data_IF_904191422577
#
_entry.id   IF_904191422577
#
_cell.length_a   1.000
_cell.length_b   1.000
_cell.length_c   1.000
_cell.angle_alpha   90.00
_cell.angle_beta   90.00
_cell.angle_gamma   90.00
#
_symmetry.space_group_name_H-M   'P 1'
#
loop_
_entity.id
_entity.type
_entity.pdbx_description
1 polymer ?
#
# COMPACT_ATOMS: atom_id res chain seq x y z
N UNK A 1 -69.35 21.94 -13.14
CA UNK A 1 -69.81 21.88 -11.76
C UNK A 1 -68.61 21.34 -11.44
N UNK A 2 -67.71 22.01 -10.75
CA UNK A 2 -66.24 21.26 -9.99
C UNK A 2 -66.77 20.30 -9.24
N UNK A 3 -66.04 19.52 -8.77
CA UNK A 3 -65.40 19.11 -7.39
C UNK A 3 -64.26 17.90 -7.60
N UNK A 4 -62.74 18.30 -7.26
CA UNK A 4 -62.14 17.74 -6.92
C UNK A 4 -62.23 17.27 -5.48
N UNK A 5 -62.05 16.33 -4.94
CA UNK A 5 -61.48 15.05 -3.74
C UNK A 5 -60.22 14.45 -3.68
N UNK A 6 -59.07 15.15 -3.33
CA UNK A 6 -58.12 15.75 -1.88
C UNK A 6 -58.10 13.92 -1.09
N UNK A 7 -57.24 13.47 -0.90
CA UNK A 7 -55.76 13.02 0.30
C UNK A 7 -56.77 12.11 1.59
N UNK A 8 -55.87 11.10 1.61
CA UNK A 8 -55.67 10.70 2.85
C UNK A 8 -54.04 9.93 2.97
N UNK A 9 -53.42 11.58 3.37
CA UNK A 9 -51.92 10.98 4.23
C UNK A 9 -52.02 11.13 5.70
N UNK A 10 -51.37 10.29 6.34
CA UNK A 10 -51.05 10.13 7.68
C UNK A 10 -50.06 11.29 7.70
N UNK A 11 -50.14 12.03 8.28
CA UNK A 11 -49.58 13.28 8.91
C UNK A 11 -48.71 13.05 10.53
N UNK A 12 -47.37 12.97 10.48
CA UNK A 12 -46.59 12.97 11.54
C UNK A 12 -45.71 14.77 11.72
N UNK A 13 -46.49 15.56 12.77
CA UNK A 13 -46.33 16.72 12.79
C UNK A 13 -44.92 16.58 13.97
N UNK A 14 -44.02 16.86 13.78
CA UNK A 14 -43.47 17.88 14.87
C UNK A 14 -42.96 19.58 14.85
N UNK A 15 -43.94 19.88 15.85
CA UNK A 15 -43.54 21.60 15.65
C UNK A 15 -42.30 22.07 15.26
N UNK A 16 -42.33 23.28 14.68
CA UNK A 16 -41.10 23.90 15.03
C UNK A 16 -40.43 24.16 13.80
N UNK A 17 -40.26 24.34 12.49
CA UNK A 17 -40.41 25.58 11.80
C UNK A 17 -38.99 25.75 11.20
N UNK A 18 -37.65 24.61 11.19
CA UNK A 18 -36.50 24.69 10.42
C UNK A 18 -37.24 23.98 9.93
N UNK A 19 -36.48 23.84 8.29
CA UNK A 19 -36.45 23.02 7.18
C UNK A 19 -34.97 22.38 7.68
N UNK A 20 -35.21 21.01 8.21
CA UNK A 20 -33.74 20.26 8.44
C UNK A 20 -34.14 19.70 6.83
N UNK A 21 -32.63 19.84 6.20
CA UNK A 21 -32.06 18.79 5.15
C UNK A 21 -32.74 17.19 5.84
N UNK A 22 -33.29 16.21 5.03
CA UNK A 22 -33.03 14.96 5.31
C UNK A 22 -31.48 14.74 5.92
N UNK A 23 -31.20 14.25 6.67
CA UNK A 23 -29.80 13.74 7.29
C UNK A 23 -29.35 12.74 6.30
N UNK A 24 -28.41 12.85 5.48
CA UNK A 24 -27.86 11.75 4.71
C UNK A 24 -27.10 11.12 6.10
N UNK A 25 -27.82 9.56 5.86
CA UNK A 25 -27.33 8.64 6.70
C UNK A 25 -26.40 8.26 5.79
N UNK A 26 -24.93 8.73 6.47
CA UNK A 26 -23.81 8.31 6.43
C UNK A 26 -23.34 7.30 5.58
N UNK A 27 -23.00 6.72 4.23
CA UNK A 27 -22.95 5.48 3.67
C UNK A 27 -21.65 4.95 4.05
N UNK A 28 -21.38 4.48 4.79
CA UNK A 28 -20.10 3.99 5.47
C UNK A 28 -19.19 3.51 3.95
N UNK A 29 -18.14 4.46 3.57
CA UNK A 29 -17.32 3.75 2.08
C UNK A 29 -17.35 2.53 1.95
N UNK A 30 -16.67 2.16 2.91
CA UNK A 30 -16.52 0.43 2.66
C UNK A 30 -17.65 -0.25 2.71
N UNK A 31 -19.13 0.23 3.10
CA UNK A 31 -20.20 -0.83 3.18
C UNK A 31 -20.54 -0.97 1.49
N UNK A 32 -20.20 0.35 0.56
CA UNK A 32 -20.74 -0.09 -0.84
C UNK A 32 -19.61 -1.57 -1.44
N UNK A 33 -18.25 -1.40 -0.90
CA UNK A 33 -17.33 -2.22 -1.20
C UNK A 33 -17.41 -3.58 -0.84
N UNK A 34 -17.57 -3.85 0.50
CA UNK A 34 -17.19 -5.08 1.47
C UNK A 34 -18.51 -5.45 2.17
N UNK A 35 -19.40 -4.24 1.82
CA UNK A 35 -20.72 -5.29 2.54
C UNK A 35 -22.10 -5.82 0.70
N UNK A 36 -22.64 -6.79 1.37
CA UNK A 36 -23.70 -7.27 0.13
C UNK A 36 -25.11 -7.26 0.99
N UNK A 37 -25.89 -7.42 0.25
CA UNK A 37 -27.51 -6.83 0.96
C UNK A 37 -27.64 -8.01 2.10
N UNK A 38 -26.84 -8.72 2.36
CA UNK A 38 -27.27 -10.27 3.51
C UNK A 38 -26.16 -10.30 4.69
N UNK A 39 -25.12 -8.97 4.28
CA UNK A 39 -23.66 -9.50 5.08
C UNK A 39 -22.83 -7.80 4.82
N UNK A 40 -23.20 -7.43 6.35
CA UNK A 40 -22.34 -6.47 6.68
C UNK A 40 -20.50 -6.28 7.54
N UNK A 41 -20.66 -7.97 7.29
CA UNK A 41 -19.40 -7.75 8.43
C UNK A 41 -18.24 -8.67 7.74
N UNK A 42 -16.69 -8.67 8.10
CA UNK A 42 -15.24 -9.26 8.15
C UNK A 42 -15.12 -10.07 8.75
N UNK A 43 -14.25 -11.14 8.78
CA UNK A 43 -13.99 -12.47 9.26
C UNK A 43 -12.38 -11.83 10.13
N UNK A 44 -12.10 -11.57 11.30
CA UNK A 44 -10.99 -11.58 11.80
C UNK A 44 -10.38 -13.35 11.21
N UNK A 45 -8.75 -13.48 11.43
CA UNK A 45 -8.40 -14.06 12.20
C UNK A 45 -8.92 -15.33 12.97
N UNK A 46 -9.89 -15.15 13.78
CA UNK A 46 -10.12 -16.47 14.42
C UNK A 46 -11.62 -16.62 14.21
N UNK A 47 -11.81 -15.93 12.91
CA UNK A 47 -13.15 -16.30 12.57
C UNK A 47 -14.53 -15.49 13.41
N UNK A 48 -13.48 -14.45 14.15
CA UNK A 48 -14.83 -13.52 14.52
C UNK A 48 -15.52 -12.53 13.77
N UNK A 49 -16.71 -12.24 13.55
CA UNK A 49 -17.03 -11.37 12.77
C UNK A 49 -17.20 -9.49 13.21
N UNK A 50 -16.35 -9.09 12.38
CA UNK A 50 -16.18 -7.41 12.39
C UNK A 50 -17.25 -6.57 11.45
N UNK A 51 -17.44 -5.76 11.80
CA UNK A 51 -18.18 -4.63 10.98
C UNK A 51 -17.74 -4.02 9.66
N UNK A 52 -18.43 -3.80 8.92
CA UNK A 52 -17.55 -3.00 7.80
C UNK A 52 -17.56 -1.65 8.21
N UNK A 53 -18.00 -1.13 9.01
CA UNK A 53 -18.35 -0.11 9.39
C UNK A 53 -17.13 0.37 10.78
N UNK A 54 -16.45 -0.45 11.07
CA UNK A 54 -15.05 -0.20 11.93
C UNK A 54 -14.28 -0.36 11.14
N UNK A 55 -14.10 -0.56 9.18
CA UNK A 55 -13.43 0.51 8.97
C UNK A 55 -13.31 1.61 8.54
N UNK A 56 -14.00 2.28 8.59
CA UNK A 56 -14.01 3.90 8.22
C UNK A 56 -13.30 4.83 9.10
N UNK A 57 -12.83 5.93 8.62
CA UNK A 57 -11.80 6.82 8.77
C UNK A 57 -10.39 6.41 8.86
N UNK A 58 -9.95 4.34 8.27
CA UNK A 58 -9.07 3.78 7.81
C UNK A 58 -8.28 3.86 6.53
N UNK A 59 -6.89 3.87 6.55
CA UNK A 59 -6.26 3.34 5.33
C UNK A 59 -7.12 2.00 5.16
N UNK A 60 -7.22 1.36 4.32
CA UNK A 60 -7.49 0.11 3.75
C UNK A 60 -6.78 -0.52 2.92
N UNK A 61 -5.96 -2.05 3.09
CA UNK A 61 -5.07 -2.66 1.95
C UNK A 61 -6.07 -3.87 1.77
N UNK A 62 -6.56 -3.81 0.30
CA UNK A 62 -7.22 -5.12 0.12
C UNK A 62 -5.88 -6.06 -0.81
N UNK A 63 -5.89 -7.27 0.09
CA UNK A 63 -4.90 -7.94 -0.46
C UNK A 63 -5.50 -9.18 -1.10
N UNK A 64 -5.12 -9.24 -2.80
CA UNK A 64 -5.62 -10.49 -3.87
C UNK A 64 -4.36 -11.20 -3.47
N UNK A 65 -5.06 -12.55 -3.11
CA UNK A 65 -3.91 -13.50 -2.87
C UNK A 65 -4.64 -15.28 -3.02
N UNK A 66 -3.54 -16.11 -2.72
CA UNK A 66 -4.08 -17.41 -2.67
C UNK A 66 -2.91 -18.43 -2.11
N UNK A 67 -3.56 -19.32 -0.90
CA UNK A 67 -2.45 -20.03 -0.57
C UNK A 67 -1.53 -21.10 -1.50
N UNK A 68 -2.08 -21.84 -2.53
CA UNK A 68 -1.26 -22.39 -3.59
C UNK A 68 -0.20 -22.04 -3.76
N UNK A 69 -0.29 -20.31 -4.30
CA UNK A 69 0.62 -19.68 -5.19
C UNK A 69 1.81 -19.54 -4.10
N UNK A 70 2.77 -19.69 -4.45
CA UNK A 70 4.60 -19.31 -3.82
C UNK A 70 4.87 -18.16 -3.35
N UNK A 71 4.45 -17.24 -4.66
CA UNK A 71 4.56 -15.68 -4.39
C UNK A 71 4.06 -15.37 -3.35
N UNK A 72 2.59 -15.14 -3.29
CA UNK A 72 1.69 -14.86 -2.45
C UNK A 72 1.98 -15.63 -1.21
N UNK A 73 2.68 -16.41 -0.67
CA UNK A 73 3.09 -16.91 0.89
C UNK A 73 4.46 -16.01 0.94
N UNK A 74 5.19 -15.97 -0.10
CA UNK A 74 6.34 -15.37 0.41
C UNK A 74 6.07 -13.39 0.76
N UNK A 75 5.05 -12.88 -0.04
CA UNK A 75 5.10 -11.67 0.16
C UNK A 75 4.10 -11.45 1.47
N UNK A 76 3.37 -12.25 1.93
CA UNK A 76 2.40 -12.09 2.96
C UNK A 76 3.02 -12.33 4.19
N UNK A 77 4.41 -13.17 4.31
CA UNK A 77 5.47 -12.93 5.27
C UNK A 77 5.73 -12.15 5.67
N UNK A 78 6.21 -11.38 4.58
CA UNK A 78 7.15 -9.66 4.39
C UNK A 78 5.70 -8.88 4.89
N UNK A 79 4.55 -8.86 4.87
CA UNK A 79 3.39 -7.71 5.09
C UNK A 79 3.20 -8.05 6.23
N UNK A 80 3.25 -9.16 7.12
CA UNK A 80 2.63 -8.89 8.56
C UNK A 80 3.54 -8.59 9.23
N UNK A 81 5.28 -8.27 9.01
CA UNK A 81 6.13 -7.65 9.92
C UNK A 81 6.08 -6.04 9.35
N UNK A 82 5.32 -5.57 8.36
CA UNK A 82 5.03 -4.34 8.28
C UNK A 82 3.73 -4.03 8.64
N UNK A 83 2.65 -4.82 8.83
CA UNK A 83 1.45 -4.90 9.59
C UNK A 83 1.36 -4.48 10.72
N UNK A 84 2.45 -5.18 11.66
CA UNK A 84 2.16 -5.12 13.08
C UNK A 84 3.11 -4.36 13.52
N UNK A 85 4.18 -3.45 12.51
CA UNK A 85 5.08 -2.36 12.75
C UNK A 85 3.66 -1.05 12.80
N UNK A 86 3.32 -1.05 11.48
CA UNK A 86 1.91 -0.16 11.55
C UNK A 86 0.64 -0.18 12.75
N UNK A 87 0.55 -1.12 13.08
CA UNK A 87 -0.95 -1.35 14.21
C UNK A 87 -0.39 -0.62 15.31
N UNK A 88 1.22 -0.84 15.87
CA UNK A 88 1.44 -0.32 16.77
C UNK A 88 1.91 0.69 16.92
N UNK A 89 2.07 1.65 15.95
CA UNK A 89 2.40 3.02 16.08
C UNK A 89 0.92 4.26 15.19
N UNK A 90 0.45 3.42 14.96
CA UNK A 90 -0.40 3.93 13.90
C UNK A 90 -1.96 2.97 13.56
N UNK A 91 -3.08 3.80 14.68
CA UNK A 91 -4.48 2.72 14.52
C UNK A 91 -4.96 2.82 13.24
N UNK A 92 -5.16 3.95 12.56
CA UNK A 92 -5.40 3.82 11.37
C UNK A 92 -5.39 2.79 10.03
N UNK A 93 -4.89 2.42 10.20
CA UNK A 93 -4.84 0.81 9.05
C UNK A 93 -5.18 -0.20 9.51
N UNK A 94 -5.52 -0.76 8.21
CA UNK A 94 -6.15 -1.93 8.33
C UNK A 94 -5.98 -3.22 6.93
N UNK A 95 -6.31 -4.13 7.28
CA UNK A 95 -5.60 -5.28 5.75
C UNK A 95 -7.02 -5.59 5.44
N UNK A 96 -7.93 -5.86 4.34
CA UNK A 96 -9.00 -6.68 4.39
C UNK A 96 -8.23 -8.66 2.57
N UNK A 97 -8.39 -9.36 3.39
CA UNK A 97 -7.83 -10.01 2.59
C UNK A 97 -9.11 -10.35 1.51
N UNK A 98 -8.31 -10.25 0.30
CA UNK A 98 -9.86 -10.92 -0.63
C UNK A 98 -9.02 -12.64 -1.68
N UNK A 99 -9.50 -13.62 -0.94
CA UNK A 99 -9.24 -15.04 -1.41
C UNK A 99 -9.18 -15.34 -2.75
N UNK A 100 -8.19 -15.80 -3.21
CA UNK A 100 -8.45 -16.25 -4.46
C UNK A 100 -8.19 -17.87 -4.74
N UNK A 101 -8.46 -18.58 -3.55
CA UNK A 101 -7.93 -19.80 -3.70
C UNK A 101 -9.42 -20.51 -4.05
N UNK A 102 -9.33 -21.96 -4.47
CA UNK A 102 -10.47 -22.55 -5.24
C UNK A 102 -11.22 -23.37 -4.35
N UNK A 103 -11.11 -23.68 -2.96
CA UNK A 103 -11.32 -24.20 -1.75
C UNK A 103 -11.18 -23.70 -0.55
N UNK A 104 -12.56 -24.01 0.67
CA UNK A 104 -12.61 -23.68 1.76
C UNK A 104 -11.39 -24.31 3.02
N UNK A 105 -10.71 -25.02 2.25
CA UNK A 105 -9.58 -25.45 3.08
C UNK A 105 -8.25 -24.70 3.31
N UNK A 106 -7.92 -24.70 2.19
CA UNK A 106 -7.17 -23.54 1.22
C UNK A 106 -7.28 -22.24 1.92
N UNK A 107 -8.37 -22.18 1.73
CA UNK A 107 -8.58 -20.34 2.32
C UNK A 107 -8.80 -20.08 3.90
N UNK A 108 -9.41 -21.72 4.67
CA UNK A 108 -8.96 -21.33 5.91
C UNK A 108 -7.52 -21.67 6.45
N UNK A 109 -6.39 -22.53 5.52
CA UNK A 109 -5.12 -23.19 6.31
C UNK A 109 -4.39 -21.37 5.89
N UNK A 110 -4.94 -20.42 5.12
CA UNK A 110 -4.34 -19.28 4.89
C UNK A 110 -4.03 -18.09 5.62
N UNK A 111 -6.05 -17.88 5.61
CA UNK A 111 -6.24 -16.63 6.37
C UNK A 111 -5.83 -16.61 7.92
N UNK A 112 -6.08 -17.78 8.46
CA UNK A 112 -6.07 -18.25 9.85
C UNK A 112 -4.51 -17.38 10.19
N UNK A 113 -3.27 -17.85 9.39
CA UNK A 113 -1.92 -16.84 9.48
C UNK A 113 -1.84 -15.63 9.21
N UNK A 114 -2.82 -14.45 8.98
CA UNK A 114 -2.63 -13.45 8.81
C UNK A 114 -3.44 -12.79 9.64
N UNK A 115 -3.03 -11.62 10.49
CA UNK A 115 -3.11 -11.07 11.68
C UNK A 115 -4.59 -9.86 11.40
N UNK A 116 -5.02 -9.88 10.09
CA UNK A 116 -5.68 -8.94 9.65
C UNK A 116 -7.40 -10.05 9.05
N UNK A 117 -8.12 -9.01 8.77
CA UNK A 117 -9.43 -9.50 8.48
C UNK A 117 -9.56 -10.38 6.98
N UNK A 118 -10.30 -10.51 6.51
CA UNK A 118 -10.61 -11.24 5.14
C UNK A 118 -12.25 -11.08 5.14
N UNK A 119 -12.74 -10.93 3.77
CA UNK A 119 -13.95 -11.71 3.10
C UNK A 119 -14.20 -12.72 3.23
N UNK A 120 -15.52 -13.36 3.69
CA UNK A 120 -15.83 -14.48 3.99
C UNK A 120 -15.76 -15.52 2.75
N UNK A 121 -15.28 -16.58 2.74
CA UNK A 121 -15.17 -17.34 1.45
C UNK A 121 -16.49 -17.68 0.85
N UNK A 122 -17.33 -18.21 1.49
CA UNK A 122 -18.60 -17.63 0.63
C UNK A 122 -19.73 -16.74 -0.07
N UNK A 123 -18.84 -15.22 0.07
CA UNK A 123 -19.27 -14.03 -0.45
C UNK A 123 -18.51 -13.99 -1.99
N UNK A 124 -18.63 -14.82 -3.22
CA UNK A 124 -18.39 -14.94 -3.93
C UNK A 124 -18.56 -13.49 -4.83
N UNK A 125 -19.75 -12.83 -4.63
CA UNK A 125 -20.17 -11.91 -5.52
C UNK A 125 -19.21 -10.75 -5.00
N UNK A 126 -18.78 -10.57 -3.51
CA UNK A 126 -18.07 -9.44 -3.21
C UNK A 126 -16.67 -9.66 -4.03
N UNK A 127 -16.07 -11.03 -3.29
CA UNK A 127 -15.17 -10.96 -4.25
C UNK A 127 -14.64 -10.80 -5.90
N UNK A 128 -15.72 -11.64 -6.52
CA UNK A 128 -15.69 -10.45 -7.95
C UNK A 128 -16.28 -9.45 -8.70
N UNK A 129 -16.29 -8.82 -7.64
CA UNK A 129 -17.12 -7.22 -7.77
C UNK A 129 -15.78 -6.59 -7.16
N UNK A 130 -14.85 -6.77 -6.37
CA UNK A 130 -13.86 -6.48 -6.06
C UNK A 130 -12.71 -6.44 -7.39
N UNK A 131 -12.87 -7.80 -7.67
CA UNK A 131 -11.23 -8.37 -8.97
C UNK A 131 -11.41 -7.65 -10.21
N UNK A 132 -13.10 -7.33 -10.46
CA UNK A 132 -13.58 -6.41 -11.56
C UNK A 132 -13.25 -4.94 -11.53
N UNK A 133 -13.54 -4.62 -10.13
CA UNK A 133 -13.37 -3.52 -10.18
C UNK A 133 -12.15 -2.57 -9.84
N UNK A 134 -11.11 -3.19 -9.32
CA UNK A 134 -9.58 -3.16 -9.40
C UNK A 134 -8.77 -4.04 -10.65
N UNK A 135 -9.52 -3.96 -11.45
CA UNK A 135 -9.24 -4.96 -12.59
C UNK A 135 -7.80 -5.86 -12.37
N UNK A 136 -8.18 -6.74 -11.48
CA UNK A 136 -6.90 -7.63 -10.85
C UNK A 136 -6.49 -8.88 -11.32
N UNK A 137 -5.32 -8.62 -12.87
CA UNK A 137 -5.00 -9.85 -13.65
C UNK A 137 -3.82 -10.52 -12.87
N UNK A 138 -3.59 -10.43 -11.68
CA UNK A 138 -2.80 -11.49 -10.84
C UNK A 138 -2.47 -11.16 -9.37
N UNK A 139 -1.88 -12.53 -9.21
CA UNK A 139 -1.59 -12.32 -7.75
C UNK A 139 -0.48 -12.70 -6.89
N UNK A 140 0.40 -12.29 -6.25
CA UNK A 140 -0.55 -10.76 -5.24
C UNK A 140 -0.82 -9.71 -5.50
N UNK A 141 -1.43 -9.46 -5.30
CA UNK A 141 -1.99 -7.77 -5.48
C UNK A 141 -2.41 -6.68 -4.48
N UNK A 142 -1.79 -5.90 -4.11
CA UNK A 142 -2.38 -4.89 -2.82
C UNK A 142 -2.80 -3.46 -3.11
N UNK A 143 -4.29 -3.54 -3.44
CA UNK A 143 -4.82 -2.03 -3.31
C UNK A 143 -4.78 -1.32 -2.33
N UNK A 144 -4.36 -0.42 -2.18
CA UNK A 144 -4.52 1.19 -0.82
C UNK A 144 -5.59 1.90 -1.54
N UNK A 145 -6.67 1.44 -0.58
CA UNK A 145 -7.71 2.23 -0.43
C UNK A 145 -7.83 3.65 0.52
N UNK A 146 -7.89 5.40 0.40
CA UNK A 146 -7.47 5.91 0.97
C UNK A 146 -8.97 6.58 1.66
N UNK A 147 -9.00 6.85 3.27
CA UNK A 147 -10.13 6.87 3.53
C UNK A 147 -11.23 8.18 3.36
N UNK A 148 -10.67 8.79 3.03
CA UNK A 148 -11.57 10.01 2.19
C UNK A 148 -11.88 10.49 0.81
N UNK A 149 -11.49 9.24 0.07
CA UNK A 149 -11.34 8.81 -1.54
C UNK A 149 -12.51 8.70 -1.77
N UNK A 150 -13.66 9.38 -1.93
CA UNK A 150 -14.93 9.13 -2.62
C UNK A 150 -15.12 8.94 -3.90
N UNK A 151 -13.91 9.10 -4.90
CA UNK A 151 -14.12 9.15 -6.20
C UNK A 151 -13.24 7.77 -6.83
N UNK A 152 -12.30 7.46 -5.75
CA UNK A 152 -11.70 6.18 -6.09
C UNK A 152 -9.88 7.01 -6.99
N UNK A 153 -9.98 8.30 -6.37
CA UNK A 153 -8.74 8.75 -7.52
C UNK A 153 -8.09 8.94 -6.67
N UNK A 154 -7.56 8.02 -5.46
CA UNK A 154 -6.53 8.38 -4.64
C UNK A 154 -6.47 5.96 -4.12
N UNK A 155 -6.70 5.55 -4.85
CA UNK A 155 -6.65 4.82 -5.09
C UNK A 155 -5.19 4.06 -5.42
N UNK A 156 -4.46 3.56 -5.16
CA UNK A 156 -2.84 2.78 -5.77
C UNK A 156 -3.14 1.76 -5.87
N UNK A 157 -2.96 1.11 -6.84
CA UNK A 157 -3.13 -0.78 -7.70
C UNK A 157 -1.58 -1.18 -6.74
N UNK A 158 -0.44 -0.04 -6.82
CA UNK A 158 0.93 -0.91 -6.81
C UNK A 158 1.20 -1.22 -5.56
N UNK A 159 0.41 -1.69 -4.78
CA UNK A 159 0.68 -1.61 -3.32
C UNK A 159 1.58 -2.91 -2.56
N UNK A 160 2.00 -3.95 -3.72
CA UNK A 160 2.90 -4.59 -3.29
C UNK A 160 4.69 -3.92 -3.73
N UNK A 161 4.42 -3.32 -5.00
CA UNK A 161 6.24 -2.42 -4.94
C UNK A 161 6.39 -1.63 -3.99
N UNK A 162 5.50 -0.74 -3.29
CA UNK A 162 5.09 0.25 -2.34
C UNK A 162 5.99 -0.66 -1.10
N UNK A 163 5.25 -1.80 -1.00
CA UNK A 163 5.72 -2.31 0.46
C UNK A 163 7.14 -2.78 -0.16
N UNK A 164 7.55 -3.21 -1.05
CA UNK A 164 8.77 -3.97 -1.59
C UNK A 164 10.16 -3.13 -1.41
N UNK A 165 9.31 -1.92 -1.71
CA UNK A 165 10.67 -0.57 -2.30
C UNK A 165 10.53 0.49 -0.34
N UNK A 166 9.50 1.09 -0.06
CA UNK A 166 9.55 1.72 0.82
C UNK A 166 8.84 1.08 2.04
N UNK A 167 8.44 -0.22 2.41
CA UNK A 167 7.58 -0.78 3.79
C UNK A 167 6.78 0.33 4.35
N UNK A 168 7.25 0.23 5.58
CA UNK A 168 6.50 1.55 6.34
C UNK A 168 6.83 2.69 6.42
N UNK A 169 7.91 3.05 5.73
CA UNK A 169 7.69 4.44 5.38
C UNK A 169 6.50 4.73 4.85
N UNK A 170 6.31 4.31 2.94
CA UNK A 170 5.13 4.41 2.51
C UNK A 170 3.81 5.21 3.37
N UNK A 171 3.68 4.41 4.58
CA UNK A 171 2.23 5.00 5.35
C UNK A 171 2.58 6.51 5.73
N UNK A 172 1.23 7.06 5.07
CA UNK A 172 0.11 6.77 4.75
C UNK A 172 -0.69 6.38 3.02
N UNK A 173 0.58 6.06 2.55
CA UNK A 173 -0.24 5.96 1.01
C UNK A 173 -0.69 6.98 0.39
N UNK A 174 -0.33 7.99 0.98
CA UNK A 174 -0.67 9.37 0.36
C UNK A 174 0.31 9.38 -1.26
N UNK A 175 -0.57 10.11 -1.79
CA UNK A 175 0.15 10.96 -3.53
C UNK A 175 1.12 11.38 -2.87
N UNK A 176 1.27 12.09 -1.98
CA UNK A 176 2.02 13.40 -1.77
C UNK A 176 3.38 12.99 -0.96
N UNK A 177 3.34 12.04 0.06
CA UNK A 177 3.90 10.85 0.90
C UNK A 177 4.79 10.12 -0.16
N UNK A 178 4.14 9.79 -1.39
CA UNK A 178 5.24 8.88 -2.53
C UNK A 178 6.47 9.56 -2.98
N UNK A 179 5.29 10.71 -3.37
CA UNK A 179 6.44 11.70 -4.31
C UNK A 179 7.65 12.11 -3.27
N UNK A 180 7.19 12.39 -1.72
CA UNK A 180 8.27 12.64 -0.45
C UNK A 180 9.59 11.29 -1.10
N UNK A 181 9.02 10.24 -0.51
CA UNK A 181 9.85 9.24 -0.83
C UNK A 181 10.80 9.19 -2.23
N UNK A 182 10.07 9.35 -3.21
CA UNK A 182 10.66 9.15 -4.39
C UNK A 182 11.97 9.96 -4.23
N UNK A 183 11.22 11.47 -4.47
CA UNK A 183 12.34 12.57 -3.90
C UNK A 183 13.56 12.77 -3.36
N UNK A 184 13.18 12.32 -2.43
CA UNK A 184 14.63 11.73 -1.40
C UNK A 184 15.32 10.49 -2.29
N UNK A 185 14.74 9.72 -2.29
CA UNK A 185 15.79 8.30 -3.08
C UNK A 185 16.39 9.00 -4.00
N UNK A 186 15.87 10.19 -4.99
CA UNK A 186 16.52 10.90 -6.24
C UNK A 186 17.29 11.35 -6.06
N UNK A 187 17.35 12.63 -4.35
CA UNK A 187 18.54 13.05 -4.08
C UNK A 187 19.33 12.25 -3.25
N UNK A 188 19.09 11.23 -3.07
CA UNK A 188 20.10 10.32 -2.20
C UNK A 188 21.19 9.39 -3.97
N UNK A 189 20.71 9.33 -4.63
CA UNK A 189 21.01 8.77 -5.67
C UNK A 189 21.89 9.84 -6.73
N UNK A 190 21.49 11.40 -7.21
CA UNK A 190 22.40 12.49 -7.31
C UNK A 190 23.28 12.31 -6.44
N UNK A 191 23.16 12.70 -4.88
CA UNK A 191 24.58 12.62 -3.94
C UNK A 191 25.26 11.58 -4.03
N UNK A 192 25.10 10.61 -4.63
CA UNK A 192 25.93 8.90 -5.28
C UNK A 192 27.12 9.59 -5.66
N UNK A 193 28.58 9.43 -4.70
CA UNK A 193 29.75 9.68 -5.35
C UNK A 193 30.33 8.40 -6.02
N UNK A 194 31.43 8.38 -6.48
CA UNK A 194 31.61 7.23 -6.84
C UNK A 194 33.18 6.80 -5.52
N UNK A 195 33.37 7.74 -5.15
CA UNK A 195 33.61 7.35 -3.34
C UNK A 195 32.95 6.54 -1.94
N UNK A 196 31.59 7.24 -2.26
CA UNK A 196 30.79 6.34 -1.71
C UNK A 196 30.14 4.72 -2.09
N UNK A 197 29.87 4.91 -3.52
CA UNK A 197 29.46 3.31 -4.25
C UNK A 197 30.89 2.45 -4.20
N UNK A 198 31.86 2.79 -4.38
CA UNK A 198 33.48 2.22 -4.53
C UNK A 198 33.74 1.60 -3.53
N UNK A 199 34.13 2.85 -2.32
CA UNK A 199 34.42 2.98 -1.14
C UNK A 199 33.75 2.55 0.43
N UNK A 200 34.08 1.74 1.04
CA UNK A 200 33.85 1.69 2.48
C UNK A 200 35.10 2.02 3.31
N UNK A 201 35.09 2.10 4.43
CA UNK A 201 35.82 2.40 5.79
C UNK A 201 36.71 1.83 5.63
N UNK A 202 37.18 0.56 4.95
CA UNK A 202 38.21 -0.14 4.80
C UNK A 202 38.95 -0.35 3.43
N UNK A 203 38.12 0.54 2.66
CA UNK A 203 38.74 0.73 1.21
C UNK A 203 38.01 1.88 0.50
N UNK A 204 39.06 2.91 -0.28
CA UNK A 204 38.77 3.76 -0.82
C UNK A 204 39.17 3.62 -1.89
N UNK A 205 39.54 2.90 -2.62
CA UNK A 205 40.30 2.70 -4.08
C UNK A 205 39.52 1.23 -4.93
N UNK A 206 39.62 1.37 -6.05
CA UNK A 206 39.40 0.38 -7.19
C UNK A 206 40.94 -0.02 -7.68
N UNK A 207 40.87 -1.44 -8.10
CA UNK A 207 41.78 -1.59 -9.10
C UNK A 207 41.35 -1.42 -10.33
N UNK A 208 42.57 -1.59 -11.88
CA UNK A 208 42.26 -0.71 -13.08
C UNK A 208 43.09 -1.57 -13.31
N UNK A 209 43.01 -2.47 -14.82
CA UNK A 209 43.53 -3.33 -15.62
C UNK A 209 43.92 -2.90 -16.82
N UNK A 210 45.14 -1.82 -17.03
CA UNK A 210 45.73 -1.21 -18.23
C UNK A 210 47.36 -1.92 -18.62
N UNK A 211 47.02 -2.39 -20.18
CA UNK A 211 48.24 -3.01 -20.22
C UNK A 211 48.52 -4.67 -19.92
N UNK A 212 47.48 -5.27 -19.07
CA UNK A 212 47.83 -6.84 -18.32
C UNK A 212 48.63 -6.11 -16.78
N UNK A 213 48.64 -5.27 -16.31
CA UNK A 213 49.11 -4.76 -15.38
C UNK A 213 47.96 -4.25 -14.28
N UNK A 214 47.97 -4.61 -12.94
CA UNK A 214 47.09 -4.29 -11.90
C UNK A 214 47.55 -3.30 -11.38
N UNK A 215 46.85 -2.19 -11.71
CA UNK A 215 46.97 -1.00 -11.10
C UNK A 215 45.79 -0.46 -9.99
N UNK A 216 46.26 0.61 -9.10
CA UNK A 216 45.17 0.86 -7.61
C UNK A 216 45.10 2.33 -7.91
N UNK A 217 43.83 2.65 -7.92
CA UNK A 217 43.31 4.13 -8.24
C UNK A 217 42.22 4.60 -7.20
N UNK A 218 42.68 5.61 -6.21
CA UNK A 218 42.32 5.88 -5.07
C UNK A 218 40.77 6.51 -5.93
N UNK A 219 39.41 7.05 -5.06
CA UNK A 219 38.40 6.84 -4.97
C UNK A 219 38.15 8.59 -5.06
N UNK A 220 38.84 9.30 -4.74
CA UNK A 220 39.12 10.67 -5.02
C UNK A 220 38.14 11.14 -5.73
N UNK A 221 36.50 11.81 -5.60
CA UNK A 221 36.24 13.06 -6.33
C UNK A 221 36.77 14.28 -5.75
N UNK A 222 38.28 14.85 -6.93
CA UNK A 222 38.63 16.11 -6.77
C UNK A 222 37.42 16.68 -6.71
N UNK A 223 36.28 17.56 -6.16
CA UNK A 223 35.13 19.01 -6.15
C UNK A 223 36.51 20.03 -5.96
N UNK A 224 37.33 20.40 -7.06
CA UNK A 224 37.61 22.00 -6.99
C UNK A 224 36.92 22.59 -8.63
N UNK A 225 36.01 23.52 -8.76
CA UNK A 225 36.13 24.25 -9.66
C UNK A 225 37.27 24.85 -10.23
N UNK A 226 37.78 25.05 -11.13
CA UNK A 226 38.43 25.93 -11.70
C UNK A 226 39.80 25.47 -12.51
N UNK A 227 40.15 25.59 -13.95
CA UNK A 227 41.39 25.73 -14.07
C UNK A 227 42.50 24.05 -14.80
N UNK A 228 42.31 23.77 -15.93
CA UNK A 228 42.48 22.61 -16.06
C UNK A 228 44.50 23.19 -16.42
N UNK A 229 45.35 22.32 -15.49
CA UNK A 229 46.38 22.18 -15.56
C UNK A 229 46.93 20.48 -15.25
N UNK A 230 47.77 20.14 -16.71
CA UNK A 230 48.17 18.74 -16.99
C UNK A 230 49.27 18.65 -15.69
N UNK A 231 49.05 18.04 -14.75
CA UNK A 231 50.27 17.62 -13.71
C UNK A 231 50.49 16.25 -13.91
N UNK A 232 52.13 16.15 -14.05
CA UNK A 232 52.39 14.98 -14.73
C UNK A 232 52.73 13.89 -13.67
N UNK A 233 52.63 12.35 -13.93
CA UNK A 233 52.30 11.47 -12.60
C UNK A 233 54.13 11.19 -12.63
N UNK A 234 53.87 11.40 -11.12
CA UNK A 234 55.78 10.95 -10.34
C UNK A 234 55.02 9.70 -9.92
N UNK A 235 56.16 8.36 -10.77
CA UNK A 235 55.97 7.06 -10.55
C UNK A 235 56.73 7.03 -9.10
N UNK A 236 56.38 6.19 -8.64
CA UNK A 236 56.81 5.55 -7.00
C UNK A 236 57.16 4.19 -7.32
N UNK A 237 58.42 3.74 -7.76
CA UNK A 237 58.50 2.37 -7.08
C UNK A 237 58.72 2.05 -6.05
N UNK A 238 58.73 1.04 -5.67
CA UNK A 238 58.72 -0.04 -4.48
C UNK A 238 59.04 -1.32 -4.57
N UNK A 239 60.70 -1.15 -4.12
CA UNK A 239 61.01 -2.42 -4.31
C UNK A 239 60.49 -3.84 -3.34
#
# INVERSE_FOLDING_TARGET
MKMEMKKGVETVVINNGNFVEEEELSSCKFSHLLASKDRDFLLSSTGAQVKVSELEGKVVGLLFAANWYPPCRGFTQLLIGIYQQLKTNIPSFEIVYVSSDEDLDAFNGFYQNMPWLAVPFSDLETKKALNRKYEVEGIPCLVMLQPDDSKGEATLRDGVELIYRYGVQAFPFSKERLEELHDAEREKLENQTLANLLGNNNRDYVFSHTNGLLTQVECFVHLTHLHATVFHYSTYYIM
#
